data_IF_771416048134
#
_entry.id   IF_771416048134
#
_cell.length_a   1.000
_cell.length_b   1.000
_cell.length_c   1.000
_cell.angle_alpha   90.00
_cell.angle_beta   90.00
_cell.angle_gamma   90.00
#
_symmetry.space_group_name_H-M   'P 1'
#
loop_
_entity.id
_entity.type
_entity.pdbx_description
1 polymer ?
#
# COMPACT_ATOMS: atom_id res chain seq x y z
N UNK A 1 2.24 4.06 -36.53
CA UNK A 1 2.64 3.44 -34.90
C UNK A 1 3.44 2.47 -34.96
N UNK A 2 4.49 2.42 -35.33
CA UNK A 2 5.64 1.44 -35.88
C UNK A 2 5.63 0.75 -34.10
N UNK A 3 5.33 -0.30 -33.68
CA UNK A 3 5.19 -1.18 -32.66
C UNK A 3 6.87 -1.87 -32.59
N UNK A 4 7.62 -1.23 -31.53
CA UNK A 4 8.56 -1.25 -31.23
C UNK A 4 8.65 -2.65 -30.53
N UNK A 5 8.83 -3.39 -31.36
CA UNK A 5 8.87 -4.67 -30.78
C UNK A 5 10.17 -5.64 -30.95
N UNK A 6 11.21 -4.68 -30.71
CA UNK A 6 13.17 -4.53 -30.91
C UNK A 6 13.38 -3.77 -29.57
N UNK A 7 14.23 -4.03 -29.28
CA UNK A 7 15.09 -3.21 -28.01
C UNK A 7 16.41 -3.41 -29.09
N UNK A 8 16.73 -3.29 -30.36
CA UNK A 8 17.64 -3.06 -31.08
C UNK A 8 17.81 -1.16 -30.70
N UNK A 9 18.44 -0.44 -30.93
CA UNK A 9 19.18 0.77 -30.08
C UNK A 9 18.64 1.37 -28.87
N UNK A 10 18.37 0.43 -28.26
CA UNK A 10 17.98 0.51 -26.70
C UNK A 10 19.58 1.32 -26.15
N UNK A 11 19.44 1.77 -25.77
CA UNK A 11 20.56 2.60 -24.20
C UNK A 11 19.94 2.75 -23.19
N UNK A 12 20.12 2.10 -21.99
CA UNK A 12 20.38 2.16 -20.44
C UNK A 12 20.83 3.71 -20.39
N UNK A 13 20.31 4.63 -19.51
CA UNK A 13 20.73 5.61 -19.24
C UNK A 13 20.36 5.63 -17.32
N UNK A 14 19.73 5.70 -16.48
CA UNK A 14 19.70 5.08 -15.39
C UNK A 14 19.00 4.16 -14.68
N UNK A 15 19.46 3.33 -13.79
CA UNK A 15 18.29 2.55 -12.90
C UNK A 15 17.45 3.89 -12.22
N UNK A 16 15.60 3.37 -12.12
CA UNK A 16 15.38 4.41 -11.79
C UNK A 16 15.00 3.18 -10.12
N UNK A 17 14.76 2.41 -9.99
CA UNK A 17 14.14 1.89 -8.92
C UNK A 17 14.86 0.29 -8.80
N UNK A 18 15.49 -0.54 -8.05
CA UNK A 18 15.53 -1.63 -7.93
C UNK A 18 14.50 -2.33 -6.35
N UNK A 19 13.36 -2.89 -6.90
CA UNK A 19 12.53 -3.43 -5.64
C UNK A 19 12.99 -5.24 -5.59
N UNK A 20 13.88 -5.29 -4.84
CA UNK A 20 14.48 -6.93 -4.86
C UNK A 20 13.59 -7.47 -3.53
N UNK A 21 12.58 -7.20 -3.14
CA UNK A 21 11.25 -7.85 -2.39
C UNK A 21 10.51 -8.44 -3.48
N UNK A 22 9.39 -7.29 -4.60
CA UNK A 22 8.91 -7.80 -5.77
C UNK A 22 9.68 -8.69 -6.76
N UNK A 23 11.01 -8.50 -6.91
CA UNK A 23 12.29 -8.99 -7.81
C UNK A 23 11.47 -7.92 -9.31
N UNK A 24 11.94 -7.09 -9.12
CA UNK A 24 11.49 -5.68 -10.11
C UNK A 24 12.00 -4.79 -9.74
N UNK A 25 12.88 -4.05 -11.32
CA UNK A 25 13.77 -3.25 -11.21
C UNK A 25 13.02 -2.29 -12.71
N UNK A 26 13.31 -1.30 -12.44
CA UNK A 26 13.26 -0.07 -13.48
C UNK A 26 13.96 0.61 -14.26
N UNK A 27 14.17 0.76 -15.36
CA UNK A 27 15.23 1.54 -15.86
C UNK A 27 14.66 3.00 -16.69
N UNK A 28 15.24 4.21 -17.07
CA UNK A 28 15.18 4.89 -17.97
C UNK A 28 16.46 4.63 -19.16
N UNK A 29 16.02 4.96 -20.38
CA UNK A 29 17.16 4.78 -21.65
C UNK A 29 16.36 5.67 -22.36
N UNK A 30 17.00 5.49 -23.77
CA UNK A 30 16.17 6.04 -24.87
C UNK A 30 16.97 5.18 -26.27
N UNK A 31 16.25 5.08 -27.24
CA UNK A 31 16.69 4.51 -28.58
C UNK A 31 17.06 5.04 -29.75
N UNK A 32 18.08 4.70 -29.91
CA UNK A 32 18.91 5.03 -31.05
C UNK A 32 19.51 6.65 -31.06
N UNK A 33 19.74 6.64 -29.62
CA UNK A 33 20.64 7.91 -29.37
C UNK A 33 19.38 9.18 -29.41
N UNK A 34 18.15 8.96 -29.48
CA UNK A 34 17.19 10.14 -29.53
C UNK A 34 17.18 10.53 -27.94
N UNK A 35 16.58 11.75 -28.31
CA UNK A 35 16.14 12.33 -26.50
C UNK A 35 14.92 12.33 -26.20
N UNK A 36 14.11 11.63 -26.78
CA UNK A 36 12.69 11.06 -26.08
C UNK A 36 13.01 9.50 -25.21
N UNK A 37 12.77 10.02 -23.93
CA UNK A 37 13.25 9.02 -23.14
C UNK A 37 12.20 7.35 -22.94
N UNK A 38 12.80 6.48 -22.68
CA UNK A 38 11.78 5.15 -22.31
C UNK A 38 12.10 4.69 -21.04
N UNK A 39 10.98 4.16 -20.29
CA UNK A 39 11.01 3.62 -18.87
C UNK A 39 10.87 2.02 -19.05
N UNK A 40 11.35 1.30 -18.58
CA UNK A 40 11.52 -0.23 -19.19
C UNK A 40 11.64 -0.48 -17.73
N UNK A 41 10.18 -1.81 -17.81
CA UNK A 41 10.11 -2.08 -16.38
C UNK A 41 10.40 -3.55 -16.12
N UNK A 42 11.41 -4.59 -15.48
CA UNK A 42 11.36 -5.53 -15.38
C UNK A 42 11.07 -6.66 -13.90
N UNK A 43 10.00 -7.60 -13.96
CA UNK A 43 9.36 -7.98 -12.90
C UNK A 43 9.77 -9.31 -13.28
N UNK A 44 10.19 -10.26 -12.26
CA UNK A 44 9.91 -11.96 -12.44
C UNK A 44 8.67 -12.41 -12.24
N UNK A 45 8.23 -13.34 -12.96
CA UNK A 45 7.17 -13.74 -13.05
C UNK A 45 6.97 -14.84 -11.76
N UNK A 46 6.46 -14.82 -10.53
CA UNK A 46 6.27 -16.15 -9.58
C UNK A 46 6.03 -17.38 -10.37
N UNK A 47 6.51 -18.44 -9.62
CA UNK A 47 6.71 -19.84 -9.97
C UNK A 47 4.92 -20.41 -9.98
N UNK A 48 4.77 -20.72 -11.17
CA UNK A 48 3.73 -22.01 -11.61
C UNK A 48 3.93 -23.47 -11.47
N UNK A 49 3.05 -24.64 -11.75
CA UNK A 49 3.79 -25.48 -11.45
C UNK A 49 4.53 -25.75 -12.83
N UNK A 50 4.28 -25.52 -14.21
CA UNK A 50 4.87 -25.55 -15.04
C UNK A 50 6.56 -25.06 -15.26
N UNK A 51 7.08 -24.01 -14.79
CA UNK A 51 8.26 -23.36 -14.03
C UNK A 51 9.38 -24.03 -12.86
N UNK A 52 8.19 -24.69 -12.34
CA UNK A 52 8.79 -25.55 -10.98
C UNK A 52 9.67 -27.04 -11.58
N UNK A 53 8.41 -28.01 -12.77
CA UNK A 53 9.64 -28.86 -13.47
C UNK A 53 10.27 -28.26 -14.42
N UNK A 54 10.24 -27.00 -15.09
CA UNK A 54 11.33 -26.62 -16.19
C UNK A 54 12.57 -26.20 -14.63
N UNK A 55 12.60 -26.18 -13.70
CA UNK A 55 13.80 -26.14 -12.85
C UNK A 55 14.05 -26.97 -12.28
N UNK A 56 13.10 -28.68 -11.85
CA UNK A 56 13.14 -29.61 -10.95
C UNK A 56 13.85 -30.60 -11.65
N UNK A 57 14.46 -30.47 -13.04
CA UNK A 57 15.13 -32.01 -13.65
C UNK A 57 16.28 -31.65 -14.12
N UNK A 58 16.79 -33.20 -14.39
CA UNK A 58 18.23 -33.02 -14.76
C UNK A 58 19.34 -32.03 -15.67
N UNK A 59 18.46 -31.41 -16.17
CA UNK A 59 18.98 -30.55 -17.22
C UNK A 59 19.44 -29.45 -16.68
N UNK A 60 18.86 -29.18 -15.31
CA UNK A 60 19.52 -27.76 -14.76
C UNK A 60 20.97 -27.78 -13.84
N UNK A 61 21.59 -26.43 -14.30
CA UNK A 61 22.60 -26.46 -13.74
C UNK A 61 22.65 -26.03 -12.58
N UNK A 62 23.25 -26.56 -11.58
CA UNK A 62 23.35 -25.62 -10.10
C UNK A 62 25.07 -25.69 -9.85
N UNK A 63 25.16 -24.18 -9.15
CA UNK A 63 26.37 -24.15 -8.39
C UNK A 63 26.06 -23.80 -7.15
N UNK A 64 27.03 -24.77 -6.38
CA UNK A 64 26.79 -24.83 -4.93
C UNK A 64 27.32 -23.46 -4.04
N UNK A 65 26.41 -22.72 -3.66
CA UNK A 65 26.89 -21.62 -2.75
C UNK A 65 26.97 -21.32 -1.19
N UNK A 66 26.47 -22.36 -0.98
CA UNK A 66 26.83 -22.78 0.97
C UNK A 66 26.27 -24.12 1.27
N UNK A 67 26.60 -24.92 2.14
CA UNK A 67 26.40 -26.02 2.78
C UNK A 67 26.40 -26.24 4.27
N UNK A 68 25.96 -26.20 4.55
CA UNK A 68 25.38 -26.69 6.25
C UNK A 68 24.74 -27.72 6.79
N UNK A 69 25.32 -29.04 7.07
CA UNK A 69 24.62 -29.85 7.44
C UNK A 69 23.29 -30.34 6.11
N UNK A 70 22.09 -30.20 6.79
CA UNK A 70 21.18 -30.68 5.49
C UNK A 70 21.05 -29.90 4.31
N UNK A 71 21.16 -28.54 5.09
CA UNK A 71 21.06 -27.34 4.01
C UNK A 71 22.15 -26.78 3.43
N UNK A 72 21.47 -27.14 2.04
CA UNK A 72 22.40 -26.44 0.98
C UNK A 72 21.84 -25.42 0.02
N UNK A 73 22.39 -24.44 -0.29
CA UNK A 73 22.06 -23.09 -1.54
C UNK A 73 22.75 -23.74 -2.94
N UNK A 74 21.99 -23.42 -3.42
CA UNK A 74 22.75 -23.09 -4.84
C UNK A 74 22.29 -22.00 -5.64
N UNK A 75 22.89 -21.42 -6.90
CA UNK A 75 22.16 -20.53 -7.60
C UNK A 75 21.81 -21.76 -9.09
N UNK A 76 20.68 -22.00 -9.96
CA UNK A 76 20.20 -22.62 -10.63
C UNK A 76 20.11 -21.61 -11.60
N UNK A 77 20.26 -22.67 -13.31
CA UNK A 77 20.12 -22.13 -14.21
C UNK A 77 19.25 -23.57 -15.00
N UNK A 78 18.15 -23.14 -14.98
CA UNK A 78 17.17 -24.27 -16.06
C UNK A 78 17.47 -24.37 -17.34
N UNK A 79 17.23 -25.41 -17.75
CA UNK A 79 16.75 -25.64 -19.25
C UNK A 79 16.21 -24.20 -20.21
N UNK A 80 16.92 -23.53 -21.35
CA UNK A 80 15.83 -22.66 -22.24
C UNK A 80 15.18 -23.49 -22.77
N UNK A 81 13.26 -22.76 -22.39
CA UNK A 81 11.87 -23.56 -22.76
C UNK A 81 11.47 -22.04 -23.05
N UNK A 82 10.94 -22.04 -24.63
CA UNK A 82 10.27 -20.59 -25.03
C UNK A 82 9.09 -20.70 -24.93
N UNK A 83 8.34 -22.15 -23.87
CA UNK A 83 6.69 -21.62 -23.36
C UNK A 83 6.93 -21.09 -22.07
N UNK A 84 7.98 -20.55 -21.30
CA UNK A 84 8.00 -20.75 -20.05
C UNK A 84 8.75 -19.12 -19.65
N UNK A 85 7.90 -18.34 -19.37
CA UNK A 85 7.98 -16.72 -19.60
C UNK A 85 9.11 -16.49 -18.09
N UNK A 86 10.12 -16.18 -17.79
CA UNK A 86 10.49 -15.87 -16.91
C UNK A 86 10.33 -14.43 -16.12
N UNK A 87 10.53 -13.63 -17.22
CA UNK A 87 9.89 -12.03 -16.51
C UNK A 87 8.88 -11.49 -17.39
N UNK A 88 8.50 -10.67 -16.87
CA UNK A 88 7.32 -9.99 -17.46
C UNK A 88 8.31 -8.36 -17.60
N UNK A 89 8.07 -7.64 -19.15
CA UNK A 89 8.64 -6.13 -19.36
C UNK A 89 7.42 -5.81 -19.58
N UNK A 90 7.43 -4.24 -18.86
CA UNK A 90 6.29 -3.66 -19.69
C UNK A 90 7.57 -2.06 -20.07
N UNK A 91 6.70 -1.66 -21.45
CA UNK A 91 7.86 -0.23 -21.76
C UNK A 91 6.96 0.81 -21.91
N UNK A 92 7.35 1.91 -21.53
CA UNK A 92 6.57 2.84 -21.53
C UNK A 92 7.52 4.41 -22.52
N UNK A 93 6.58 4.22 -23.91
CA UNK A 93 7.82 5.55 -24.43
C UNK A 93 6.66 5.96 -25.49
N UNK A 94 6.86 7.51 -25.52
CA UNK A 94 7.69 8.10 -24.76
C UNK A 94 7.43 8.08 -24.02
N UNK A 95 8.06 8.06 -22.78
CA UNK A 95 7.97 8.64 -21.15
C UNK A 95 7.90 10.02 -20.84
N UNK A 96 7.10 10.18 -19.79
CA UNK A 96 7.14 12.10 -19.48
C UNK A 96 8.01 11.80 -18.38
N UNK A 97 7.93 13.12 -17.46
CA UNK A 97 8.93 13.06 -15.96
C UNK A 97 8.03 12.59 -15.00
N UNK A 98 6.42 12.34 -15.16
CA UNK A 98 5.45 11.48 -14.39
C UNK A 98 5.91 10.41 -14.98
N UNK A 99 6.03 9.77 -15.60
CA UNK A 99 6.37 8.35 -15.96
C UNK A 99 7.70 8.24 -14.76
N UNK A 100 9.07 9.27 -15.59
CA UNK A 100 10.33 8.13 -15.03
C UNK A 100 10.26 8.77 -13.18
N UNK A 101 9.44 9.70 -12.19
CA UNK A 101 9.20 9.85 -11.17
C UNK A 101 8.33 8.67 -10.94
N UNK A 102 6.92 8.11 -11.56
CA UNK A 102 6.63 7.32 -10.32
C UNK A 102 7.77 6.09 -10.45
N UNK A 103 8.44 5.23 -11.61
CA UNK A 103 9.45 4.63 -10.73
C UNK A 103 10.69 5.00 -10.60
N UNK A 104 10.95 6.13 -9.94
CA UNK A 104 12.29 6.49 -9.39
C UNK A 104 12.55 6.20 -8.14
N UNK A 105 12.85 5.12 -7.60
CA UNK A 105 13.32 5.42 -6.24
C UNK A 105 13.42 6.56 -5.26
N UNK A 106 12.96 6.80 -4.55
CA UNK A 106 12.88 8.10 -3.50
C UNK A 106 13.38 7.87 -2.25
N UNK A 107 13.96 8.93 -1.38
CA UNK A 107 14.27 8.28 -0.26
C UNK A 107 12.94 8.38 0.90
N UNK A 108 12.79 7.76 1.76
CA UNK A 108 12.06 7.65 2.35
C UNK A 108 12.37 7.47 4.25
N UNK A 109 11.33 8.77 4.47
CA UNK A 109 11.53 9.46 5.87
C UNK A 109 10.68 8.41 7.16
N UNK A 110 11.35 8.50 8.17
CA UNK A 110 10.70 8.30 9.42
C UNK A 110 10.32 9.39 10.23
N UNK A 111 8.58 9.77 10.06
CA UNK A 111 8.28 11.13 10.96
C UNK A 111 7.60 10.66 12.39
N UNK A 112 8.10 11.04 13.56
CA UNK A 112 7.43 11.08 14.79
C UNK A 112 7.03 12.26 14.98
N UNK A 113 5.67 12.23 14.78
CA UNK A 113 4.96 13.22 15.19
C UNK A 113 4.12 13.61 16.53
N UNK A 114 4.62 14.52 17.05
CA UNK A 114 3.84 14.99 18.45
C UNK A 114 2.57 15.15 18.15
N UNK A 115 1.73 15.80 19.23
CA UNK A 115 0.86 16.63 19.54
C UNK A 115 0.76 18.40 18.45
N UNK A 116 2.07 18.77 19.01
CA UNK A 116 2.55 20.03 18.82
C UNK A 116 2.49 20.16 16.97
N UNK A 117 3.51 19.25 16.49
CA UNK A 117 4.16 18.81 15.24
C UNK A 117 2.41 19.14 14.12
N UNK A 118 1.59 17.75 14.81
CA UNK A 118 0.50 17.85 14.59
C UNK A 118 -0.64 19.01 14.10
N UNK A 119 -0.45 19.88 15.55
CA UNK A 119 -1.43 20.85 15.22
C UNK A 119 -1.01 22.09 14.61
N UNK A 120 0.25 22.10 14.73
CA UNK A 120 1.45 23.14 13.79
C UNK A 120 1.87 23.24 12.63
N UNK A 121 1.41 21.95 11.83
CA UNK A 121 2.40 21.69 10.63
C UNK A 121 1.49 20.69 10.07
N UNK A 122 0.72 19.41 10.67
CA UNK A 122 0.63 18.56 9.50
C UNK A 122 -1.11 18.88 9.66
N UNK A 123 -1.97 19.06 10.33
CA UNK A 123 -3.33 19.68 10.16
C UNK A 123 -3.19 21.29 9.71
N UNK A 124 -2.62 21.81 9.48
CA UNK A 124 -3.01 23.10 8.91
C UNK A 124 -2.28 22.83 7.47
N UNK A 125 -1.60 21.53 7.42
CA UNK A 125 -1.10 20.87 5.67
C UNK A 125 -2.02 20.70 5.46
N UNK A 126 -3.04 19.78 6.20
CA UNK A 126 -4.08 18.58 5.54
C UNK A 126 -5.08 19.66 5.09
N UNK A 127 -5.68 20.67 6.17
CA UNK A 127 -6.60 21.48 5.54
C UNK A 127 -6.30 22.52 4.71
N UNK A 128 -5.15 22.81 4.30
CA UNK A 128 -4.92 23.80 2.87
C UNK A 128 -4.83 22.53 1.51
N UNK A 129 -4.62 21.61 1.40
CA UNK A 129 -4.42 20.37 0.33
C UNK A 129 -5.31 19.40 0.31
N UNK A 130 -6.49 19.18 1.31
CA UNK A 130 -7.14 17.91 0.99
C UNK A 130 -7.87 17.43 -0.22
N UNK A 131 -7.88 16.82 -0.74
CA UNK A 131 -8.46 16.03 -1.56
C UNK A 131 -10.13 15.97 -1.50
N UNK A 132 -10.68 15.90 -2.56
CA UNK A 132 -12.36 15.94 -2.66
C UNK A 132 -12.03 14.42 -1.93
N UNK A 133 -13.26 14.53 -0.57
CA UNK A 133 -14.07 13.45 -0.62
C UNK A 133 -15.59 13.03 -1.24
N UNK A 134 -16.06 13.95 -1.94
CA UNK A 134 -17.33 13.64 -3.07
C UNK A 134 -17.80 12.29 -3.14
N UNK A 135 -16.85 11.41 -3.45
CA UNK A 135 -16.61 10.18 -3.82
C UNK A 135 -17.12 9.10 -3.08
N UNK A 136 -16.96 9.56 -1.58
CA UNK A 136 -17.02 8.92 0.05
C UNK A 136 -18.26 9.52 0.00
N UNK A 137 -18.49 10.87 0.19
CA UNK A 137 -20.26 11.02 0.14
C UNK A 137 -21.18 10.71 -0.98
N UNK A 138 -20.80 10.42 -2.00
CA UNK A 138 -21.45 10.03 -3.19
C UNK A 138 -21.96 8.27 -2.64
N UNK A 139 -20.55 7.31 -2.31
CA UNK A 139 -21.13 6.14 -1.60
C UNK A 139 -21.53 6.06 -0.42
N UNK A 140 -21.45 6.97 0.57
CA UNK A 140 -22.62 7.08 1.93
C UNK A 140 -23.91 7.62 1.82
N UNK A 141 -24.06 8.35 0.72
CA UNK A 141 -25.28 9.05 -0.06
C UNK A 141 -26.08 7.63 -0.43
N UNK A 142 -25.74 6.84 -1.10
CA UNK A 142 -25.83 5.53 -1.86
C UNK A 142 -26.17 6.59 -3.34
N UNK A 143 -25.98 7.11 -4.08
CA UNK A 143 -25.46 8.01 -4.99
C UNK A 143 -24.80 7.12 -6.09
N UNK A 144 -23.57 6.60 -5.43
CA UNK A 144 -22.43 5.56 -6.12
C UNK A 144 -22.08 4.11 -5.71
N UNK A 145 -22.00 3.35 -6.17
CA UNK A 145 -21.30 1.89 -5.84
C UNK A 145 -22.27 1.53 -4.57
N UNK A 146 -23.82 1.43 -4.60
CA UNK A 146 -24.55 0.90 -4.29
C UNK A 146 -24.96 -0.56 -4.30
N UNK A 147 -24.20 -1.35 -5.40
CA UNK A 147 -24.20 -2.75 -6.03
C UNK A 147 -23.21 -2.95 -5.26
N UNK A 148 -22.42 -2.15 -5.03
CA UNK A 148 -21.17 -3.10 -4.03
C UNK A 148 -21.05 -3.12 -3.01
N UNK A 149 -21.77 -2.35 -2.44
CA UNK A 149 -21.97 -2.23 -0.52
C UNK A 149 -22.44 -3.78 -0.03
N UNK A 150 -21.42 -4.13 0.64
CA UNK A 150 -21.29 -5.55 1.29
C UNK A 150 -22.45 -5.74 2.62
N UNK A 151 -22.20 -4.78 3.18
CA UNK A 151 -22.78 -4.48 4.46
C UNK A 151 -23.04 -2.58 5.00
N UNK A 152 -24.14 -3.01 5.36
CA UNK A 152 -24.35 -1.31 5.52
C UNK A 152 -25.26 -1.86 7.22
N UNK A 153 -24.81 -0.81 8.48
CA UNK A 153 -25.40 -0.79 9.36
C UNK A 153 -26.83 -0.73 9.61
N UNK A 154 -27.03 0.59 8.67
CA UNK A 154 -28.72 1.18 8.46
C UNK A 154 -29.41 -0.01 8.32
N UNK A 155 -29.44 -1.05 7.49
CA UNK A 155 -30.27 -2.36 7.13
C UNK A 155 -30.45 -3.21 8.63
N UNK A 156 -29.94 -2.83 9.60
CA UNK A 156 -30.27 -3.73 10.84
C UNK A 156 -30.97 -3.33 11.70
N UNK A 157 -31.49 -1.94 11.52
CA UNK A 157 -31.79 -1.12 12.85
C UNK A 157 -32.98 -0.70 12.83
N UNK A 158 -33.76 0.28 11.51
CA UNK A 158 -34.62 0.97 11.20
C UNK A 158 -34.55 2.26 11.81
N UNK A 159 -33.28 2.53 12.26
CA UNK A 159 -32.86 4.18 13.34
C UNK A 159 -31.82 4.43 12.23
N UNK A 160 -31.63 5.76 12.32
CA UNK A 160 -30.44 6.78 11.95
C UNK A 160 -29.11 6.33 12.84
N UNK A 161 -28.33 5.40 12.35
CA UNK A 161 -27.28 5.40 12.97
C UNK A 161 -25.80 6.25 12.59
N UNK A 162 -26.44 7.53 12.13
CA UNK A 162 -25.65 8.59 11.73
C UNK A 162 -24.05 8.69 12.62
N UNK A 163 -23.90 8.63 13.48
CA UNK A 163 -22.83 8.67 14.43
C UNK A 163 -22.06 7.36 14.78
N UNK A 164 -22.59 5.95 14.72
CA UNK A 164 -22.14 4.40 15.08
C UNK A 164 -21.90 3.97 13.82
N UNK A 165 -22.28 4.42 12.69
CA UNK A 165 -22.75 3.41 11.87
C UNK A 165 -21.79 3.64 10.48
N UNK A 166 -21.32 2.66 9.33
CA UNK A 166 -20.71 2.35 8.51
C UNK A 166 -21.12 1.99 7.28
N UNK A 167 -20.68 1.47 6.58
CA UNK A 167 -20.98 0.92 5.14
C UNK A 167 -19.55 -0.27 4.52
N UNK A 168 -19.60 -1.31 4.26
CA UNK A 168 -18.45 -2.09 4.00
C UNK A 168 -18.58 -2.48 2.85
N UNK A 169 -17.90 -2.32 1.71
CA UNK A 169 -17.26 -1.88 0.38
C UNK A 169 -16.13 -3.12 -0.38
N UNK A 170 -16.45 -3.54 -1.52
CA UNK A 170 -14.99 -4.18 -1.66
C UNK A 170 -13.88 -3.00 -1.38
N UNK A 171 -12.83 -2.99 -1.56
CA UNK A 171 -11.32 -2.36 -1.75
C UNK A 171 -11.18 -2.38 -3.39
N UNK A 172 -10.90 -1.68 -4.37
CA UNK A 172 -11.13 -1.42 -5.50
C UNK A 172 -9.30 -2.10 -6.48
N UNK A 173 -8.87 -2.38 -5.04
CA UNK A 173 -7.45 -3.68 -5.33
C UNK A 173 -8.00 -5.19 -4.86
N UNK A 174 -9.00 -5.18 -4.77
CA UNK A 174 -9.39 -6.38 -4.91
C UNK A 174 -10.07 -7.44 -6.12
N UNK A 175 -8.87 -8.59 -6.29
CA UNK A 175 -9.82 -9.15 -7.48
C UNK A 175 -10.83 -9.65 -7.16
N UNK A 176 -12.08 -9.76 -6.46
CA UNK A 176 -12.76 -11.24 -5.97
C UNK A 176 -12.32 -12.76 -5.74
N UNK A 177 -11.20 -12.12 -5.77
CA UNK A 177 -10.48 -13.86 -5.05
C UNK A 177 -10.18 -13.79 -3.45
N UNK A 178 -10.80 -15.03 -2.62
CA UNK A 178 -10.53 -14.82 -0.85
C UNK A 178 -9.49 -14.87 -0.68
N UNK A 179 -8.49 -15.64 -1.37
CA UNK A 179 -6.97 -15.03 -0.90
C UNK A 179 -6.43 -14.12 -1.08
N UNK A 180 -6.94 -12.77 -1.36
CA UNK A 180 -6.58 -11.31 -1.70
C UNK A 180 -7.73 -10.79 -0.91
N UNK A 181 -8.82 -11.30 -0.14
CA UNK A 181 -10.14 -10.47 0.55
C UNK A 181 -9.72 -9.06 0.78
N UNK A 182 -10.23 -7.91 0.32
CA UNK A 182 -9.45 -6.92 1.23
C UNK A 182 -11.05 -5.86 0.97
N UNK A 183 -11.57 -5.47 2.20
CA UNK A 183 -12.77 -4.54 1.88
C UNK A 183 -12.37 -3.33 3.02
N UNK A 184 -12.90 -2.55 2.96
CA UNK A 184 -13.34 -1.00 3.16
C UNK A 184 -14.60 -0.76 4.20
N UNK A 185 -14.43 -0.42 5.13
CA UNK A 185 -15.11 0.24 6.13
C UNK A 185 -15.24 1.64 5.57
N UNK A 186 -16.34 2.36 5.50
CA UNK A 186 -16.11 4.02 5.52
C UNK A 186 -17.24 4.19 6.88
N UNK A 187 -17.18 5.01 7.81
CA UNK A 187 -18.03 5.37 8.34
C UNK A 187 -19.03 6.39 7.78
N UNK A 188 -20.42 6.50 8.45
CA UNK A 188 -21.25 7.30 8.32
C UNK A 188 -20.59 8.80 9.02
N UNK A 189 -20.14 9.27 10.09
CA UNK A 189 -20.64 10.39 10.83
C UNK A 189 -19.10 10.89 9.75
N UNK A 190 -19.69 11.99 9.61
CA UNK A 190 -18.31 13.14 8.98
C UNK A 190 -17.54 13.67 10.07
N UNK A 191 -16.61 14.53 9.17
CA UNK A 191 -15.36 15.52 9.98
C UNK A 191 -14.79 14.41 11.44
N UNK A 192 -14.76 13.01 10.65
CA UNK A 192 -13.69 12.51 11.49
C UNK A 192 -12.22 11.99 10.43
N UNK A 193 -11.26 12.81 10.52
CA UNK A 193 -10.65 12.97 9.20
C UNK A 193 -9.29 11.70 9.50
N UNK A 194 -8.86 11.17 10.37
CA UNK A 194 -7.81 10.05 10.70
C UNK A 194 -8.16 9.78 12.32
N UNK A 195 -6.99 9.11 12.46
CA UNK A 195 -6.52 8.76 14.32
C UNK A 195 -6.12 9.35 14.99
N UNK A 196 -6.36 10.55 14.35
CA UNK A 196 -5.96 12.04 15.32
C UNK A 196 -7.27 12.37 15.94
N UNK A 197 -8.47 12.51 14.94
CA UNK A 197 -9.55 13.05 15.85
C UNK A 197 -10.17 11.63 16.57
N UNK A 198 -10.39 10.55 16.90
CA UNK A 198 -10.63 9.30 17.64
C UNK A 198 -10.39 9.96 18.95
N UNK A 199 -11.47 9.56 19.88
CA UNK A 199 -11.94 10.01 21.17
C UNK A 199 -12.75 8.88 22.04
N UNK A 200 -13.17 8.91 22.82
CA UNK A 200 -13.94 7.87 23.84
C UNK A 200 -15.31 8.20 23.36
N UNK A 201 -15.43 9.24 22.86
CA UNK A 201 -17.10 9.23 21.53
C UNK A 201 -17.15 8.31 20.60
N UNK A 202 -16.11 7.84 20.24
CA UNK A 202 -15.74 7.12 19.18
C UNK A 202 -15.79 5.34 19.51
N UNK A 203 -15.96 5.42 19.97
CA UNK A 203 -15.90 3.48 21.04
C UNK A 203 -16.65 3.21 20.67
N UNK A 204 -17.61 3.38 20.66
CA UNK A 204 -19.23 2.25 20.10
C UNK A 204 -19.20 2.56 18.38
N UNK A 205 -18.49 3.35 17.58
CA UNK A 205 -18.37 3.04 16.28
C UNK A 205 -17.29 2.45 16.16
N UNK A 206 -16.10 2.18 16.65
CA UNK A 206 -14.92 1.77 16.13
C UNK A 206 -15.25 -0.22 16.79
N UNK A 207 -16.37 -0.40 17.95
CA UNK A 207 -16.93 -1.39 18.48
C UNK A 207 -17.55 -2.10 17.12
N UNK A 208 -17.86 -0.98 16.69
CA UNK A 208 -19.69 -1.60 15.92
C UNK A 208 -19.14 -2.34 14.34
N UNK A 209 -17.94 -1.23 13.96
CA UNK A 209 -16.96 -1.91 12.86
C UNK A 209 -16.75 -2.81 13.20
N UNK A 210 -15.62 -3.46 13.87
CA UNK A 210 -14.86 -4.25 14.43
C UNK A 210 -16.04 -5.51 15.03
N UNK A 211 -17.09 -5.60 14.81
CA UNK A 211 -17.61 -7.14 15.52
C UNK A 211 -18.58 -7.02 14.30
N UNK A 212 -19.28 -6.14 14.05
CA UNK A 212 -20.40 -6.18 12.67
C UNK A 212 -19.69 -6.30 11.74
N UNK A 213 -18.61 -5.75 11.19
CA UNK A 213 -17.48 -5.77 10.17
C UNK A 213 -16.99 -7.19 9.90
N UNK A 214 -16.73 -7.75 11.37
CA UNK A 214 -16.05 -9.29 10.92
C UNK A 214 -17.42 -10.48 10.70
N UNK A 215 -18.52 -10.01 11.45
CA UNK A 215 -19.79 -10.71 11.21
C UNK A 215 -20.57 -11.01 10.03
N UNK A 216 -20.48 -9.55 9.60
CA UNK A 216 -20.47 -9.55 7.61
C UNK A 216 -19.68 -10.11 6.97
N UNK A 217 -18.91 -10.23 7.51
CA UNK A 217 -17.41 -10.84 6.35
C UNK A 217 -17.34 -12.49 6.37
N UNK A 218 -17.71 -12.52 7.53
CA UNK A 218 -18.13 -14.20 8.10
C UNK A 218 -19.51 -14.90 7.17
N UNK A 219 -20.07 -14.19 7.18
CA UNK A 219 -21.23 -14.99 6.80
C UNK A 219 -21.33 -14.37 5.08
N UNK A 220 -20.46 -13.41 4.75
CA UNK A 220 -20.64 -13.78 3.19
C UNK A 220 -19.29 -14.56 2.52
N UNK A 221 -18.47 -14.45 3.48
CA UNK A 221 -17.07 -15.54 2.78
C UNK A 221 -16.81 -16.80 3.39
N UNK A 222 -17.21 -16.94 4.14
CA UNK A 222 -16.66 -17.98 5.83
C UNK A 222 -15.27 -17.48 6.47
N UNK A 223 -15.21 -16.22 6.05
CA UNK A 223 -13.92 -16.10 7.24
C UNK A 223 -13.80 -15.88 8.06
N UNK A 224 -12.99 -16.05 9.28
CA UNK A 224 -13.01 -15.94 10.33
C UNK A 224 -12.47 -14.29 11.03
N UNK A 225 -12.59 -14.62 12.23
CA UNK A 225 -12.09 -12.89 12.40
C UNK A 225 -10.76 -13.05 13.02
N UNK A 226 -10.61 -14.43 13.39
CA UNK A 226 -8.95 -14.49 13.71
C UNK A 226 -7.80 -14.19 12.17
N UNK A 227 -8.75 -14.78 11.32
CA UNK A 227 -7.93 -15.18 9.92
C UNK A 227 -8.00 -13.63 9.12
N UNK A 228 -8.31 -12.35 9.62
CA UNK A 228 -8.53 -11.15 9.50
C UNK A 228 -7.85 -9.89 10.11
N UNK A 229 -6.93 -9.37 9.30
CA UNK A 229 -6.10 -8.14 9.56
C UNK A 229 -7.17 -6.95 9.32
N UNK A 230 -7.37 -6.27 10.65
CA UNK A 230 -8.27 -5.06 10.66
C UNK A 230 -7.39 -3.74 11.23
N UNK A 231 -7.37 -3.01 10.28
CA UNK A 231 -6.42 -2.15 10.64
C UNK A 231 -6.95 -0.49 9.90
N UNK A 232 -5.85 0.68 10.42
CA UNK A 232 -6.40 1.94 9.99
C UNK A 232 -4.85 2.59 9.57
N UNK A 233 -4.89 3.13 8.17
CA UNK A 233 -3.55 3.62 8.20
C UNK A 233 -3.53 5.64 8.91
N UNK A 234 -2.04 5.49 8.85
CA UNK A 234 -2.04 6.92 9.39
C UNK A 234 -0.08 7.02 8.71
N UNK A 235 -0.21 8.11 8.15
CA UNK A 235 -1.41 9.04 7.00
C UNK A 235 -1.98 8.45 6.18
N UNK A 236 -3.48 8.43 6.21
CA UNK A 236 -4.88 7.54 5.21
C UNK A 236 -4.47 8.19 4.20
N UNK A 237 -4.89 7.71 2.95
CA UNK A 237 -4.39 8.29 1.50
C UNK A 237 -6.05 8.97 1.36
N UNK A 238 -6.97 9.32 2.21
CA UNK A 238 -8.05 10.36 2.26
C UNK A 238 -8.76 10.54 3.59
N UNK A 239 -9.04 11.70 3.98
CA UNK A 239 -9.12 12.28 5.26
C UNK A 239 -10.54 12.40 5.42
N UNK A 240 -10.93 10.81 5.65
CA UNK A 240 -12.41 10.86 5.94
C UNK A 240 -12.28 8.89 6.62
N UNK A 241 -12.96 9.23 8.10
CA UNK A 241 -12.11 7.66 8.72
C UNK A 241 -12.45 6.56 8.39
N UNK A 242 -11.78 5.67 7.81
CA UNK A 242 -11.94 4.21 7.26
C UNK A 242 -10.91 3.36 7.93
N UNK A 243 -11.76 2.00 7.50
CA UNK A 243 -11.16 0.64 8.20
C UNK A 243 -11.13 -0.11 7.26
N UNK A 244 -9.79 -0.84 7.07
CA UNK A 244 -9.42 -2.01 6.26
C UNK A 244 -9.31 -3.50 6.27
N UNK A 245 -10.48 -3.86 5.98
CA UNK A 245 -10.59 -5.48 6.26
C UNK A 245 -9.39 -6.14 5.47
N UNK A 246 -8.93 -7.22 5.86
CA UNK A 246 -7.84 -8.10 4.70
C UNK A 246 -7.73 -9.31 5.23
N UNK A 247 -7.49 -10.52 4.14
CA UNK A 247 -7.69 -12.02 4.88
C UNK A 247 -6.01 -11.63 5.37
N UNK A 248 -5.46 -12.38 6.51
CA UNK A 248 -4.52 -12.67 7.47
C UNK A 248 -3.27 -12.86 6.44
N UNK A 249 -3.70 -13.72 5.06
CA UNK A 249 -2.17 -14.29 4.42
C UNK A 249 -2.21 -13.35 3.30
N UNK A 250 -2.85 -12.04 3.08
CA UNK A 250 -2.74 -11.43 2.14
C UNK A 250 -2.19 -10.43 2.70
N UNK A 251 -0.79 -9.86 1.55
CA UNK A 251 0.36 -8.90 2.04
C UNK A 251 0.22 -7.52 1.23
N UNK A 252 -0.83 -6.69 1.14
CA UNK A 252 -1.53 -5.69 0.16
C UNK A 252 -0.56 -4.62 0.89
N UNK A 253 -0.15 -3.78 0.04
CA UNK A 253 0.86 -2.04 0.40
C UNK A 253 -0.19 -1.46 1.58
N UNK A 254 0.34 -1.00 2.40
CA UNK A 254 0.60 -0.45 3.69
C UNK A 254 0.32 -0.77 5.28
N UNK A 255 0.11 -2.69 4.97
CA UNK A 255 0.08 -3.26 6.00
C UNK A 255 1.45 -3.34 7.15
N UNK A 256 2.54 -2.31 7.03
CA UNK A 256 3.82 -2.42 8.06
C UNK A 256 3.34 -1.46 8.90
N UNK A 257 4.14 -1.80 10.46
CA UNK A 257 3.69 -0.78 11.48
C UNK A 257 4.11 0.61 11.12
N UNK A 258 4.72 1.21 9.79
CA UNK A 258 5.22 2.48 10.17
C UNK A 258 3.98 2.82 9.49
N UNK A 259 2.77 2.11 9.49
CA UNK A 259 1.47 2.68 8.50
C UNK A 259 0.28 2.37 9.04
N UNK A 260 0.19 0.94 9.47
CA UNK A 260 -1.43 0.50 9.75
C UNK A 260 -1.07 0.23 11.40
N UNK A 261 -2.21 0.45 11.87
CA UNK A 261 -2.92 0.14 13.37
C UNK A 261 -3.90 -0.59 13.38
N UNK A 262 -3.61 -2.13 14.12
CA UNK A 262 -4.86 -2.67 14.32
C UNK A 262 -6.07 -2.07 14.96
N UNK A 263 -7.48 -2.24 14.50
CA UNK A 263 -8.27 -1.40 15.14
C UNK A 263 -8.47 -2.12 16.83
N UNK A 264 -8.13 -3.02 16.66
CA UNK A 264 -8.19 -3.94 18.24
C UNK A 264 -7.50 -2.62 19.32
N UNK A 265 -5.89 -2.41 19.14
CA UNK A 265 -4.98 -1.63 19.38
C UNK A 265 -5.76 -0.16 19.72
N UNK A 266 -6.18 -0.08 18.47
CA UNK A 266 -6.84 1.65 18.89
C UNK A 266 -8.01 1.52 19.59
N UNK A 267 -8.99 0.96 19.88
CA UNK A 267 -10.03 0.65 20.76
C UNK A 267 -9.51 0.40 22.00
N UNK A 268 -8.07 -0.25 22.36
CA UNK A 268 -7.98 -0.35 23.82
C UNK A 268 -7.16 0.96 24.14
N UNK A 269 -6.61 1.43 23.03
CA UNK A 269 -5.58 2.33 23.60
C UNK A 269 -6.55 3.70 23.85
N UNK A 270 -8.00 3.76 23.14
CA UNK A 270 -8.83 4.85 23.76
C UNK A 270 -9.85 4.45 25.00
N UNK A 271 -10.00 3.21 25.30
CA UNK A 271 -10.59 2.83 26.10
C UNK A 271 -9.35 2.54 28.25
N UNK A 272 -8.32 2.86 27.31
CA UNK A 272 -7.16 2.99 28.50
C UNK A 272 -7.01 4.88 28.83
N UNK A 273 -6.74 5.12 28.00
CA UNK A 273 -7.12 7.14 27.66
C UNK A 273 -8.14 7.22 26.55
N UNK A 274 -9.70 8.07 27.00
CA UNK A 274 -10.64 8.92 26.13
C UNK A 274 -9.63 9.73 25.27
N UNK A 275 -8.50 10.32 25.29
CA UNK A 275 -7.88 11.62 24.47
C UNK A 275 -6.46 10.99 23.74
N UNK A 276 -6.33 9.51 23.50
CA UNK A 276 -4.66 8.84 23.79
C UNK A 276 -4.19 9.75 22.27
N UNK A 277 -4.90 9.74 21.20
CA UNK A 277 -4.48 9.92 20.13
C UNK A 277 -4.58 11.07 20.01
N UNK A 278 -4.52 12.38 20.58
CA UNK A 278 -4.23 13.37 20.68
C UNK A 278 -2.77 13.77 21.25
N UNK A 279 -2.63 13.16 22.45
CA UNK A 279 -1.19 12.94 22.81
C UNK A 279 -0.67 12.48 22.51
N UNK A 280 -0.69 11.12 21.86
CA UNK A 280 0.29 9.93 21.72
C UNK A 280 1.09 10.77 20.41
N UNK A 281 2.60 10.17 20.53
CA UNK A 281 2.77 10.10 19.25
C UNK A 281 3.01 9.34 18.59
N UNK A 282 2.55 9.44 16.79
CA UNK A 282 2.47 8.77 15.75
C UNK A 282 3.51 9.36 14.65
N UNK A 283 3.70 7.13 14.37
CA UNK A 283 4.27 7.00 13.69
C UNK A 283 4.68 7.09 11.66
N UNK A 284 4.64 7.27 11.16
CA UNK A 284 4.56 7.30 9.85
C UNK A 284 5.35 7.80 8.14
N UNK A 285 5.82 7.40 7.49
CA UNK A 285 6.60 7.50 6.32
C UNK A 285 5.80 8.81 5.65
N UNK A 286 7.26 9.25 4.85
CA UNK A 286 6.91 10.22 4.20
C UNK A 286 7.69 10.28 3.19
N UNK A 287 7.88 10.20 2.09
CA UNK A 287 8.63 10.80 0.57
C UNK A 287 8.88 12.28 0.36
N UNK A 288 10.47 12.49 0.10
CA UNK A 288 11.10 13.60 -0.83
C UNK A 288 9.57 14.05 -1.75
N UNK A 289 9.06 13.41 -2.59
CA UNK A 289 8.23 14.03 -3.23
C UNK A 289 6.49 14.59 -2.73
N UNK A 290 6.53 14.24 -1.31
CA UNK A 290 5.13 14.51 -0.43
C UNK A 290 5.46 16.40 -0.54
N UNK A 291 4.17 16.86 -0.68
CA UNK A 291 4.40 18.33 -0.22
C UNK A 291 4.98 18.68 1.04
N UNK A 292 3.90 17.72 2.32
CA UNK A 292 4.31 17.43 3.43
C UNK A 292 5.62 17.46 4.36
N UNK A 293 6.42 17.06 3.46
CA UNK A 293 8.12 16.78 3.91
C UNK A 293 8.90 17.86 4.08
N UNK A 294 8.24 18.96 2.87
CA UNK A 294 8.94 20.69 2.83
C UNK A 294 8.50 21.38 3.85
N UNK A 295 7.18 21.30 4.25
CA UNK A 295 7.11 22.09 5.60
C UNK A 295 7.96 21.07 7.04
N UNK A 296 8.26 19.90 6.70
CA UNK A 296 9.23 19.58 8.19
C UNK A 296 10.45 19.84 8.08
N UNK A 297 11.08 20.15 7.05
CA UNK A 297 12.61 20.63 6.87
C UNK A 297 12.33 21.97 6.97
N UNK A 298 11.46 22.73 6.50
CA UNK A 298 11.33 24.32 6.73
C UNK A 298 11.50 24.51 8.29
N UNK A 299 11.16 23.42 8.88
CA UNK A 299 11.16 23.51 10.49
C UNK A 299 11.88 22.53 11.22
N UNK A 300 13.14 22.24 10.38
CA UNK A 300 14.40 21.70 10.71
C UNK A 300 13.82 20.35 11.84
N UNK A 301 12.86 20.17 11.07
CA UNK A 301 12.12 18.64 11.93
C UNK A 301 12.95 17.51 10.91
N UNK A 302 13.05 17.08 9.77
CA UNK A 302 13.59 16.54 8.90
C UNK A 302 14.48 17.35 8.05
N UNK A 303 15.50 16.33 7.75
CA UNK A 303 16.50 17.01 6.96
C UNK A 303 17.04 15.70 5.75
N UNK A 304 17.22 16.87 4.68
CA UNK A 304 16.68 15.94 2.95
C UNK A 304 18.31 15.14 3.62
N UNK A 305 18.20 13.54 3.12
CA UNK A 305 19.64 12.71 2.78
C UNK A 305 20.40 13.23 2.08
N UNK A 306 21.63 13.15 2.29
CA UNK A 306 22.98 13.12 1.00
C UNK A 306 22.26 11.91 0.30
N UNK A 307 22.49 12.07 -1.55
CA UNK A 307 22.65 10.76 -1.84
C UNK A 307 23.34 9.81 -0.97
N UNK A 308 23.06 8.76 -1.14
CA UNK A 308 23.95 7.33 -0.67
C UNK A 308 25.10 7.23 -1.80
N UNK A 309 26.39 7.81 -1.24
CA UNK A 309 27.11 7.59 -2.24
C UNK A 309 27.97 6.06 -1.99
N UNK A 310 27.01 5.15 -3.04
CA UNK A 310 27.20 3.50 -2.71
C UNK A 310 29.00 3.41 -3.19
N UNK A 311 29.71 4.17 -4.13
CA UNK A 311 30.60 3.88 -4.61
C UNK A 311 32.05 3.55 -3.48
N UNK A 312 31.36 4.35 -2.24
CA UNK A 312 32.59 4.17 -0.80
C UNK A 312 32.33 2.38 -0.56
N UNK A 313 31.85 1.81 -0.33
CA UNK A 313 30.97 0.52 0.08
C UNK A 313 31.62 -0.89 -0.71
N UNK A 314 32.44 -0.92 -1.56
CA UNK A 314 33.38 -1.67 -2.43
C UNK A 314 34.43 -2.35 -1.97
#
# INVERSE_FOLDING_TARGET
>A
MDQQHSFDGFSLRRILTNDTERKMIAVEGNFNGGIEPAVVVLEKYAFDEASVLNVCNSGTKLKLNMENDVYKSFSCVPPFNENIAFNKMDLIYPASEKHILKFSSQPIYLVQETEDIYQNITLPHILSNSLSLQWVYNCLEYKSEKEKIKYDTASENQKNDDNDGFILLPDLKWSGKISELYLLAIVKKRNIKSLRDLTADHLQLLKNILNKGSAAIFKLYGVELSQLRIYVHYQPSFYHFHVHFTYLMHKPVGINVEKAHLLTTIINNIEMQGNYYQKAMLNYTIKESDPLFNCFVERGILRKAKPLDETNNL
#
